data_IF_349720338279
#
_entry.id   IF_349720338279
#
_cell.length_a   1.000
_cell.length_b   1.000
_cell.length_c   1.000
_cell.angle_alpha   90.00
_cell.angle_beta   90.00
_cell.angle_gamma   90.00
#
_symmetry.space_group_name_H-M   'P 1'
#
loop_
_entity.id
_entity.type
_entity.pdbx_description
1 polymer ?
#
# COMPACT_ATOMS: atom_id res chain seq x y z
N UNK A 1 36.01 12.45 23.90
CA UNK A 1 35.85 11.60 24.33
C UNK A 1 33.91 10.75 24.16
N UNK A 2 34.01 11.42 25.39
CA UNK A 2 32.34 11.23 25.88
C UNK A 2 31.16 11.62 25.20
N UNK A 3 31.65 12.93 24.31
CA UNK A 3 30.48 13.73 23.27
C UNK A 3 30.68 12.82 22.05
N UNK A 4 31.17 12.21 21.67
CA UNK A 4 31.63 11.13 20.11
C UNK A 4 30.80 10.11 20.75
N UNK A 5 30.82 9.48 21.48
CA UNK A 5 29.73 8.73 22.00
C UNK A 5 28.91 8.64 22.03
N UNK A 6 28.69 10.07 22.30
CA UNK A 6 26.98 10.62 22.55
C UNK A 6 26.36 10.86 21.07
N UNK A 7 27.25 11.37 20.22
CA UNK A 7 26.53 11.28 19.06
C UNK A 7 26.31 9.93 18.07
N UNK A 8 27.16 9.33 18.26
CA UNK A 8 27.09 7.58 17.83
C UNK A 8 25.76 7.10 18.21
N UNK A 9 25.40 7.79 19.58
CA UNK A 9 24.47 6.78 20.08
C UNK A 9 23.00 7.25 19.45
N UNK A 10 23.19 8.88 19.39
CA UNK A 10 22.16 9.28 18.58
C UNK A 10 21.98 8.89 17.13
N UNK A 11 23.08 8.88 16.46
CA UNK A 11 22.54 8.63 14.94
C UNK A 11 22.30 7.23 15.43
N UNK A 12 22.84 6.14 15.96
CA UNK A 12 22.28 4.59 16.29
C UNK A 12 20.61 5.00 16.23
N UNK A 13 19.96 5.65 16.84
CA UNK A 13 18.11 6.01 17.19
C UNK A 13 17.55 6.17 15.99
N UNK A 14 18.54 7.03 15.32
CA UNK A 14 17.60 7.19 14.04
C UNK A 14 16.90 6.02 13.06
N UNK A 15 18.10 4.96 12.99
CA UNK A 15 18.01 4.25 12.28
C UNK A 15 16.37 3.03 12.69
N UNK A 16 16.03 3.17 13.80
CA UNK A 16 15.17 2.62 13.90
C UNK A 16 14.03 2.86 13.37
N UNK A 17 13.47 4.17 12.51
CA UNK A 17 11.93 4.57 12.34
C UNK A 17 12.15 4.56 11.19
N UNK A 18 12.60 3.27 9.79
CA UNK A 18 12.38 3.31 9.03
C UNK A 18 11.00 2.04 8.26
N UNK A 19 10.50 1.41 9.19
CA UNK A 19 10.26 0.23 8.88
C UNK A 19 8.31 0.36 9.12
N UNK A 20 7.99 1.68 8.53
CA UNK A 20 6.79 2.26 8.44
C UNK A 20 6.40 1.79 6.98
N UNK A 21 4.90 0.88 6.60
CA UNK A 21 4.62 0.70 5.00
C UNK A 21 4.03 1.69 5.06
N UNK A 22 4.40 2.84 4.45
CA UNK A 22 3.21 3.69 3.72
C UNK A 22 2.73 3.15 2.46
N UNK A 23 1.64 4.17 2.44
CA UNK A 23 1.12 3.61 1.05
C UNK A 23 1.83 4.59 -0.17
N UNK A 24 1.58 4.06 -1.36
CA UNK A 24 2.78 4.64 -2.42
C UNK A 24 1.41 5.89 -3.01
N UNK A 25 2.44 6.77 -3.76
CA UNK A 25 1.69 7.64 -4.15
C UNK A 25 1.15 7.61 -5.25
N UNK A 26 2.04 6.24 -6.23
CA UNK A 26 1.53 5.84 -7.43
C UNK A 26 1.75 4.35 -7.38
N UNK A 27 0.67 3.70 -8.18
CA UNK A 27 0.89 2.31 -8.12
C UNK A 27 0.37 1.83 -9.75
N UNK A 28 0.89 1.03 -9.99
CA UNK A 28 0.09 0.69 -11.53
C UNK A 28 -1.11 -0.36 -11.21
N UNK A 29 -2.25 -0.20 -12.62
CA UNK A 29 -2.47 -1.09 -12.42
C UNK A 29 -2.59 -2.57 -12.40
N UNK A 30 -3.51 -3.64 -11.37
CA UNK A 30 -3.49 -4.62 -11.22
C UNK A 30 -2.24 -5.08 -10.36
N UNK A 31 -2.13 -3.75 -9.19
CA UNK A 31 -0.61 -4.29 -7.99
C UNK A 31 -1.72 -4.50 -6.82
N UNK A 32 -0.83 -5.28 -6.02
CA UNK A 32 -1.48 -5.82 -4.88
C UNK A 32 -0.67 -4.25 -3.72
N UNK A 33 -1.67 -3.99 -3.19
CA UNK A 33 -1.23 -2.72 -2.07
C UNK A 33 -1.07 -3.35 -0.53
N UNK A 34 -0.56 -3.48 -0.08
CA UNK A 34 0.34 -3.97 1.38
C UNK A 34 0.30 -2.78 2.08
N UNK A 35 -0.45 -2.56 3.34
CA UNK A 35 -0.43 -1.15 4.27
C UNK A 35 -0.27 -1.51 5.69
N UNK A 36 0.33 -0.98 6.18
CA UNK A 36 0.13 -1.15 7.73
C UNK A 36 -0.57 0.51 8.26
N UNK A 37 -1.29 0.00 9.63
CA UNK A 37 -1.70 1.04 10.39
C UNK A 37 -2.41 0.58 11.67
N UNK A 38 -1.28 1.21 12.87
CA UNK A 38 -1.90 0.98 14.03
C UNK A 38 -3.19 1.87 14.58
N UNK A 39 -3.03 2.52 14.14
CA UNK A 39 -4.64 3.38 14.85
C UNK A 39 -5.89 3.45 14.12
N UNK A 40 -5.88 2.71 12.92
CA UNK A 40 -7.39 2.97 12.36
C UNK A 40 -8.12 1.29 12.74
N UNK A 41 -9.19 1.46 13.15
CA UNK A 41 -10.34 0.08 12.52
C UNK A 41 -10.74 0.03 11.93
N UNK A 42 -10.99 0.96 11.30
CA UNK A 42 -11.85 0.36 9.65
C UNK A 42 -10.74 0.77 8.67
N UNK A 43 -10.73 0.74 7.44
CA UNK A 43 -10.26 1.16 6.45
C UNK A 43 -11.23 0.66 5.14
N UNK A 44 -11.26 2.13 4.31
CA UNK A 44 -12.40 1.55 3.29
C UNK A 44 -11.11 1.97 2.52
N UNK A 45 -11.50 1.61 0.79
CA UNK A 45 -11.01 1.74 0.10
C UNK A 45 -11.55 2.08 -1.40
N UNK A 46 -12.01 3.32 -1.73
CA UNK A 46 -13.16 3.31 -2.58
C UNK A 46 -14.49 3.39 -2.15
N UNK A 47 -14.38 3.34 -1.01
CA UNK A 47 -15.72 2.73 0.00
C UNK A 47 -16.26 1.70 0.43
N UNK A 48 -15.45 0.55 -0.06
CA UNK A 48 -15.57 -0.43 0.71
C UNK A 48 -14.74 -0.79 1.20
N UNK A 49 -15.00 -1.45 2.10
CA UNK A 49 -14.46 -1.78 3.85
C UNK A 49 -13.66 -2.95 3.81
N UNK A 50 -12.49 -2.94 3.83
CA UNK A 50 -11.31 -4.17 4.30
C UNK A 50 -11.35 -4.32 5.40
N UNK A 51 -10.67 -5.50 5.69
CA UNK A 51 -9.92 -6.70 7.09
C UNK A 51 -8.65 -5.88 7.82
N UNK A 52 -8.57 -5.45 8.86
CA UNK A 52 -6.78 -4.79 9.34
C UNK A 52 -6.56 -6.30 10.04
N UNK A 53 -5.60 -7.12 9.53
CA UNK A 53 -5.16 -8.08 10.44
C UNK A 53 -4.53 -7.27 12.09
N UNK A 54 -4.78 -8.41 13.35
CA UNK A 54 -4.43 -8.20 14.20
C UNK A 54 -3.33 -7.05 14.13
N UNK A 55 -2.00 -7.43 14.15
CA UNK A 55 -1.10 -7.10 13.90
C UNK A 55 -0.86 -5.65 12.90
N UNK A 56 -2.35 -5.46 12.18
CA UNK A 56 -2.08 -3.84 11.53
C UNK A 56 -2.15 -3.86 10.17
N UNK A 57 -1.38 -5.00 9.27
CA UNK A 57 -1.54 -4.94 8.11
C UNK A 57 -3.05 -4.96 7.64
N UNK A 58 -3.18 -4.63 6.28
CA UNK A 58 -4.16 -4.61 5.32
C UNK A 58 -3.53 -4.85 3.81
N UNK A 59 -4.64 -5.63 3.31
CA UNK A 59 -4.07 -5.42 1.76
C UNK A 59 -5.26 -5.06 1.06
N UNK A 60 -5.23 -4.92 -0.42
CA UNK A 60 -6.12 -4.97 -1.14
C UNK A 60 -5.85 -4.93 -2.62
N UNK A 61 -6.42 -5.08 -3.58
CA UNK A 61 -5.92 -4.94 -4.98
C UNK A 61 -6.49 -3.70 -6.38
N UNK A 62 -5.34 -3.67 -6.74
CA UNK A 62 -6.04 -1.88 -7.46
C UNK A 62 -6.92 -3.35 -8.77
N UNK A 63 -7.82 -2.42 -9.30
CA UNK A 63 -8.36 -3.52 -10.41
C UNK A 63 -7.61 -3.10 -11.77
N UNK A 64 -7.68 -4.17 -13.05
CA UNK A 64 -6.85 -3.79 -14.04
C UNK A 64 -7.25 -2.72 -15.14
N UNK A 65 -8.80 -2.24 -14.66
CA UNK A 65 -9.35 -1.11 -15.01
C UNK A 65 -9.43 0.11 -14.44
N UNK A 66 -8.95 -0.19 -13.58
CA UNK A 66 -8.76 1.29 -12.81
C UNK A 66 -8.18 2.18 -12.84
N UNK A 67 -8.92 3.25 -13.16
CA UNK A 67 -8.21 4.78 -14.15
C UNK A 67 -8.33 5.50 -13.28
N UNK A 68 -9.36 5.50 -12.34
CA UNK A 68 -9.30 7.07 -11.21
C UNK A 68 -8.60 6.70 -10.04
N UNK A 69 -8.21 7.82 -9.40
CA UNK A 69 -7.01 7.41 -8.25
C UNK A 69 -8.20 6.76 -7.16
N UNK A 70 -6.95 5.85 -6.66
CA UNK A 70 -7.64 5.31 -5.56
C UNK A 70 -7.56 5.94 -3.80
N UNK A 71 -9.22 5.64 -3.47
CA UNK A 71 -9.37 6.49 -1.98
C UNK A 71 -8.90 5.22 -0.67
N UNK A 72 -8.06 5.84 -0.24
CA UNK A 72 -8.25 5.01 1.01
C UNK A 72 -8.37 5.89 1.89
N UNK A 73 -8.94 5.56 3.04
CA UNK A 73 -9.83 6.33 4.26
C UNK A 73 -9.58 5.39 5.50
N UNK A 74 -9.08 5.93 6.28
CA UNK A 74 -8.68 5.68 7.80
C UNK A 74 -9.67 5.99 8.79
N UNK A 75 -10.18 5.57 9.48
CA UNK A 75 -11.82 5.46 10.53
C UNK A 75 -10.90 4.89 11.72
N UNK A 76 -11.44 5.43 12.92
CA UNK A 76 -11.33 5.24 14.28
C UNK A 76 -12.46 5.92 14.89
N UNK A 77 -13.13 4.69 15.67
CA UNK A 77 -13.65 4.86 16.31
C UNK A 77 -15.40 5.96 15.88
N UNK A 78 -15.43 5.48 14.24
CA UNK A 78 -16.66 5.86 13.78
C UNK A 78 -15.67 7.57 13.10
N UNK A 79 -14.47 8.14 13.26
CA UNK A 79 -14.17 8.98 12.58
C UNK A 79 -12.97 9.13 11.81
N UNK A 80 -13.14 9.76 11.13
CA UNK A 80 -12.49 9.81 9.57
C UNK A 80 -10.77 10.26 10.02
N UNK A 81 -9.98 9.66 10.51
CA UNK A 81 -8.48 10.18 11.05
C UNK A 81 -7.55 10.47 9.72
N UNK A 82 -8.04 9.73 8.96
CA UNK A 82 -6.90 10.40 7.91
C UNK A 82 -7.21 9.44 6.22
N UNK A 83 -7.18 10.39 5.38
CA UNK A 83 -7.40 9.90 3.93
C UNK A 83 -6.24 10.16 2.59
N UNK A 84 -6.09 9.29 2.10
CA UNK A 84 -4.74 9.10 1.01
C UNK A 84 -5.43 8.73 0.03
N UNK A 85 -4.70 9.33 -1.26
CA UNK A 85 -4.98 8.88 -2.28
C UNK A 85 -3.62 7.96 -3.05
N UNK A 86 -4.03 6.97 -3.91
CA UNK A 86 -3.05 6.19 -4.71
C UNK A 86 -3.45 6.57 -6.54
N UNK A 87 -2.49 7.13 -7.05
CA UNK A 87 -2.81 7.68 -8.44
C UNK A 87 -1.92 6.45 -8.75
N UNK A 88 -3.12 5.90 -10.01
CA UNK A 88 -2.98 4.77 -10.62
C UNK A 88 -2.27 4.56 -12.50
N UNK A 89 -1.52 4.19 -12.11
CA UNK A 89 -0.43 4.07 -13.20
C UNK A 89 -1.16 3.19 -14.63
N UNK A 90 -1.46 3.63 -15.71
CA UNK A 90 -2.05 2.57 -16.88
C UNK A 90 -1.02 1.52 -16.91
N UNK A 91 -1.26 0.31 -17.25
CA UNK A 91 -0.62 -0.42 -17.84
C UNK A 91 -0.91 -0.98 -19.21
N UNK A 92 0.27 -1.68 -19.96
CA UNK A 92 -0.51 -2.06 -21.00
C UNK A 92 0.17 -3.66 -20.99
N UNK A 93 -1.15 -3.98 -20.75
CA UNK A 93 -1.42 -6.20 -20.35
C UNK A 93 -1.25 -6.50 -21.74
N UNK A 94 -0.34 -6.82 -22.58
CA UNK A 94 -0.32 -7.71 -23.33
C UNK A 94 -0.62 -8.93 -23.43
N UNK A 95 -1.88 -9.28 -24.00
CA UNK A 95 -2.77 -10.85 -23.84
C UNK A 95 -1.92 -11.24 -25.23
N UNK A 96 -1.56 -10.48 -26.13
CA UNK A 96 -1.44 -11.82 -27.14
C UNK A 96 -0.77 -13.09 -27.04
N UNK A 97 0.22 -12.91 -25.77
CA UNK A 97 0.88 -13.96 -26.08
C UNK A 97 -0.37 -15.08 -25.58
N UNK A 98 -1.06 -15.15 -25.17
CA UNK A 98 -2.15 -16.15 -24.76
C UNK A 98 -2.60 -16.76 -25.70
N UNK A 99 -2.65 -15.96 -27.05
CA UNK A 99 -3.31 -16.37 -28.17
C UNK A 99 -2.42 -17.84 -28.27
N UNK A 100 -1.31 -17.34 -28.78
CA UNK A 100 -0.45 -18.24 -29.29
C UNK A 100 0.03 -19.71 -28.69
N UNK A 101 -0.71 -19.86 -27.47
CA UNK A 101 -0.46 -20.88 -26.10
C UNK A 101 -1.47 -22.05 -26.51
N UNK A 102 -2.51 -21.89 -26.17
CA UNK A 102 -3.82 -22.68 -26.90
C UNK A 102 -3.55 -23.49 -28.21
N UNK A 103 -3.14 -22.65 -29.34
CA UNK A 103 -3.33 -23.18 -30.79
C UNK A 103 -2.12 -24.24 -30.60
N UNK A 104 -1.38 -24.17 -29.75
CA UNK A 104 -0.34 -25.10 -30.21
C UNK A 104 -0.71 -26.24 -29.28
N UNK A 105 -1.20 -26.33 -28.65
CA UNK A 105 -1.30 -27.42 -27.85
C UNK A 105 -2.29 -28.29 -28.67
N UNK A 106 -3.12 -27.93 -29.31
CA UNK A 106 -3.75 -29.12 -30.02
C UNK A 106 -3.20 -29.73 -31.35
#
# INVERSE_FOLDING_TARGET
MILIIRFLLIYLSFNYHTFALDLPETAPQGSLIIGESSTADVILVDGESIKISPDGFYVFAISREQIEPVNVTFIRSNEIINVEQIFVEKQDFDIQRIDGLPEQMV
#
